data_IF_977543427488
#
_entry.id   IF_977543427488
#
_cell.length_a   1.000
_cell.length_b   1.000
_cell.length_c   1.000
_cell.angle_alpha   90.00
_cell.angle_beta   90.00
_cell.angle_gamma   90.00
#
_symmetry.space_group_name_H-M   'P 1'
#
loop_
_entity.id
_entity.type
_entity.pdbx_description
1 polymer ?
#
# COMPACT_ATOMS: atom_id res chain seq x y z
N UNK A 1 -22.27 -2.83 8.15
CA UNK A 1 -22.26 -1.84 6.68
C UNK A 1 -21.28 -0.65 7.43
N UNK A 2 -19.73 -1.00 6.87
CA UNK A 2 -19.00 -0.54 7.56
C UNK A 2 -18.69 -0.73 9.35
N UNK A 3 -18.04 -1.85 9.35
CA UNK A 3 -17.42 -2.48 10.67
C UNK A 3 -16.61 -1.99 11.60
N UNK A 4 -15.66 -0.96 10.73
CA UNK A 4 -14.77 -0.05 11.22
C UNK A 4 -14.56 1.35 11.03
N UNK A 5 -15.68 1.92 12.19
CA UNK A 5 -15.85 3.44 11.80
C UNK A 5 -14.41 4.46 11.03
N UNK A 6 -13.00 3.79 11.16
CA UNK A 6 -12.20 4.58 11.06
C UNK A 6 -11.82 4.59 9.34
N UNK A 7 -12.15 3.51 8.63
CA UNK A 7 -12.40 3.56 7.26
C UNK A 7 -12.59 4.98 6.63
N UNK A 8 -13.49 5.64 7.16
CA UNK A 8 -14.05 6.70 7.10
C UNK A 8 -13.41 8.04 7.10
N UNK A 9 -12.10 8.19 7.88
CA UNK A 9 -11.31 9.06 7.95
C UNK A 9 -10.15 8.97 7.29
N UNK A 10 -9.39 7.40 7.29
CA UNK A 10 -8.75 7.17 6.47
C UNK A 10 -8.43 7.17 4.79
N UNK A 11 -10.27 7.23 4.34
CA UNK A 11 -10.66 6.86 3.41
C UNK A 11 -10.61 9.12 2.76
N UNK A 12 -11.20 9.35 3.51
CA UNK A 12 -11.07 10.77 3.29
C UNK A 12 -9.66 11.92 3.33
N UNK A 13 -8.95 11.09 4.01
CA UNK A 13 -7.69 11.75 4.36
C UNK A 13 -6.58 11.03 2.96
N UNK A 14 -6.74 9.81 2.72
CA UNK A 14 -6.08 9.45 1.72
C UNK A 14 -6.86 10.20 0.28
N UNK A 15 -8.06 10.63 0.44
CA UNK A 15 -8.03 11.06 -1.04
C UNK A 15 -8.02 12.76 -1.19
N UNK A 16 -7.48 13.48 0.01
CA UNK A 16 -7.08 14.62 0.18
C UNK A 16 -5.57 14.26 -0.09
N UNK A 17 -4.87 13.56 0.31
CA UNK A 17 -3.23 13.33 0.14
C UNK A 17 -2.96 13.28 -1.29
N UNK A 18 -3.94 11.92 -2.02
CA UNK A 18 -4.21 11.67 -3.42
C UNK A 18 -4.39 13.00 -4.82
N UNK A 19 -5.30 13.98 -3.95
CA UNK A 19 -5.63 15.21 -4.73
C UNK A 19 -4.16 15.88 -4.56
N UNK A 20 -3.67 16.06 -3.09
CA UNK A 20 -2.43 17.15 -2.99
C UNK A 20 -1.54 16.55 -3.89
N UNK A 21 -1.25 15.33 -3.84
CA UNK A 21 -0.12 14.73 -4.52
C UNK A 21 -0.33 14.17 -6.31
N UNK A 22 -1.34 14.58 -6.56
CA UNK A 22 -1.93 14.09 -7.92
C UNK A 22 -0.88 14.71 -9.11
N UNK A 23 -1.08 16.44 -8.80
CA UNK A 23 -0.10 16.96 -9.65
C UNK A 23 1.60 16.06 -9.06
N UNK A 24 1.86 16.40 -8.64
CA UNK A 24 3.04 15.75 -8.57
C UNK A 24 3.51 14.12 -9.29
N UNK A 25 3.02 13.32 -9.06
CA UNK A 25 2.56 11.86 -9.29
C UNK A 25 2.84 12.23 -11.14
N UNK A 26 2.01 12.88 -11.53
CA UNK A 26 2.24 13.01 -12.97
C UNK A 26 3.25 13.71 -13.26
N UNK A 27 3.89 14.57 -12.74
CA UNK A 27 5.27 14.93 -13.41
C UNK A 27 6.22 13.91 -12.99
N UNK A 28 6.10 13.11 -12.48
CA UNK A 28 7.10 11.83 -12.80
C UNK A 28 7.66 11.26 -14.15
N UNK A 29 8.51 10.93 -14.13
CA UNK A 29 8.60 9.66 -15.42
C UNK A 29 7.38 8.56 -15.49
N UNK A 30 7.35 8.35 -16.88
CA UNK A 30 5.64 7.81 -17.13
C UNK A 30 6.47 6.40 -16.29
N UNK A 31 7.67 5.43 -15.88
CA UNK A 31 7.29 4.26 -15.63
C UNK A 31 7.34 4.13 -14.55
N UNK A 32 7.54 5.36 -13.77
CA UNK A 32 7.91 5.65 -12.15
C UNK A 32 6.24 5.81 -11.41
N UNK A 33 5.50 6.65 -12.55
CA UNK A 33 3.99 7.34 -12.17
C UNK A 33 3.22 5.60 -12.87
N UNK A 34 3.37 4.34 -13.35
CA UNK A 34 2.89 3.40 -13.44
C UNK A 34 2.54 2.41 -12.31
N UNK A 35 3.96 2.27 -11.74
CA UNK A 35 4.36 1.50 -10.57
C UNK A 35 3.80 2.23 -9.15
N UNK A 36 3.72 3.51 -9.40
CA UNK A 36 3.09 3.83 -8.71
C UNK A 36 1.76 4.14 -7.66
N UNK A 37 1.11 3.95 -8.87
CA UNK A 37 -0.55 3.67 -9.48
C UNK A 37 -0.69 1.96 -9.01
N UNK A 38 -0.09 1.73 -9.39
CA UNK A 38 -0.53 -0.09 -9.31
C UNK A 38 -0.11 -0.45 -8.02
N UNK A 39 1.34 0.21 -7.14
CA UNK A 39 1.45 -0.15 -5.89
C UNK A 39 0.05 0.22 -4.74
N UNK A 40 0.09 1.25 -5.52
CA UNK A 40 -1.34 1.90 -5.46
C UNK A 40 -2.43 0.63 -5.01
N UNK A 41 -2.80 0.87 -6.40
CA UNK A 41 -4.42 -0.12 -6.84
C UNK A 41 -4.17 -1.56 -5.52
N UNK A 42 -3.06 -2.34 -5.81
CA UNK A 42 -2.89 -3.05 -4.83
C UNK A 42 -2.88 -3.37 -3.65
N UNK A 43 -2.45 -2.31 -3.10
CA UNK A 43 -2.69 -1.52 -1.61
C UNK A 43 -4.20 -1.74 -1.19
N UNK A 44 -4.85 -0.60 -2.24
CA UNK A 44 -6.43 -0.48 -1.61
C UNK A 44 -7.21 -1.64 -1.96
N UNK A 45 -6.83 -2.76 -2.89
CA UNK A 45 -7.49 -3.92 -3.38
C UNK A 45 -7.62 -4.70 -2.22
N UNK A 46 -6.17 -4.35 -1.00
CA UNK A 46 -6.41 -5.14 0.39
C UNK A 46 -7.20 -4.76 1.17
N UNK A 47 -7.08 -3.40 1.74
CA UNK A 47 -7.00 -2.04 2.56
C UNK A 47 -8.63 -1.98 2.35
N UNK A 48 -9.65 -2.06 1.28
CA UNK A 48 -10.61 -1.69 1.67
C UNK A 48 -11.62 -2.57 0.68
N UNK A 49 -10.86 -3.31 -0.28
CA UNK A 49 -12.22 -4.34 -1.12
C UNK A 49 -12.26 -5.44 -0.29
N UNK A 50 -11.02 -6.44 0.51
CA UNK A 50 -10.55 -7.57 1.09
C UNK A 50 -11.30 -6.78 2.29
N UNK A 51 -10.84 -6.00 3.39
CA UNK A 51 -11.14 -5.42 4.49
C UNK A 51 -12.91 -5.41 5.10
N UNK A 52 -13.81 -5.11 3.29
CA UNK A 52 -14.87 -5.01 3.02
C UNK A 52 -15.72 -6.59 3.47
N UNK A 53 -14.77 -7.53 2.74
CA UNK A 53 -15.11 -8.53 2.71
C UNK A 53 -15.05 -9.36 3.73
N UNK A 54 -13.92 -9.28 4.50
CA UNK A 54 -13.71 -9.69 6.09
C UNK A 54 -14.70 -9.18 6.44
N UNK A 55 -14.86 -7.70 6.84
CA UNK A 55 -16.02 -7.46 7.51
C UNK A 55 -17.45 -8.02 7.55
N UNK A 56 -17.87 -8.70 6.25
CA UNK A 56 -19.10 -8.83 5.86
C UNK A 56 -19.30 -10.41 6.80
N UNK A 57 -18.01 -11.19 6.43
CA UNK A 57 -17.83 -12.47 6.89
C UNK A 57 -17.64 -12.50 8.70
N UNK A 58 -17.16 -11.74 9.00
CA UNK A 58 -17.00 -11.36 10.44
C UNK A 58 -18.66 -11.30 11.06
N UNK A 59 -19.32 -10.72 10.32
CA UNK A 59 -20.82 -9.80 10.94
C UNK A 59 -21.41 -11.04 10.90
N UNK A 60 -21.61 -11.90 9.51
CA UNK A 60 -22.71 -12.79 9.67
C UNK A 60 -21.88 -14.40 10.61
N UNK A 61 -20.51 -14.91 10.45
CA UNK A 61 -20.53 -15.66 11.25
C UNK A 61 -19.25 -15.98 12.33
N UNK A 62 -18.86 -14.40 12.30
CA UNK A 62 -18.05 -14.49 13.42
C UNK A 62 -16.37 -14.52 12.90
N UNK A 63 -15.40 -13.98 13.55
CA UNK A 63 -14.45 -13.99 13.35
C UNK A 63 -13.44 -15.86 13.41
N UNK A 64 -13.69 -16.63 13.82
CA UNK A 64 -13.12 -18.04 13.82
C UNK A 64 -13.96 -18.69 12.56
N UNK A 65 -14.41 -18.28 11.40
CA UNK A 65 -14.49 -19.59 10.12
C UNK A 65 -13.00 -18.91 9.59
N UNK A 66 -12.67 -20.38 9.10
CA UNK A 66 -11.74 -21.11 8.29
C UNK A 66 -12.44 -19.44 6.81
N UNK A 67 -13.23 -18.98 6.29
CA UNK A 67 -13.85 -18.01 5.57
C UNK A 67 -12.87 -16.74 5.99
N UNK A 68 -13.03 -16.10 6.59
CA UNK A 68 -12.39 -15.00 7.08
C UNK A 68 -10.98 -15.34 7.05
N UNK A 69 -10.39 -16.30 8.21
CA UNK A 69 -9.07 -16.14 7.74
C UNK A 69 -8.29 -16.26 6.54
N UNK A 70 -8.77 -17.15 5.55
CA UNK A 70 -8.37 -16.73 4.49
C UNK A 70 -8.79 -15.80 3.74
N UNK A 71 -9.76 -14.42 3.35
CA UNK A 71 -9.96 -13.17 3.56
C UNK A 71 -8.82 -12.34 4.24
N UNK A 72 -8.74 -12.53 5.31
CA UNK A 72 -7.64 -11.50 6.06
C UNK A 72 -6.32 -11.91 5.95
N UNK A 73 -6.04 -13.30 5.41
CA UNK A 73 -4.70 -13.21 5.03
C UNK A 73 -4.52 -12.71 3.50
N UNK A 74 -5.71 -12.85 2.51
CA UNK A 74 -5.51 -12.17 1.33
C UNK A 74 -5.11 -11.05 1.65
N UNK A 75 -6.15 -10.10 2.13
CA UNK A 75 -5.55 -8.88 2.63
C UNK A 75 -4.47 -8.31 2.78
N UNK A 76 -3.89 -9.10 3.73
CA UNK A 76 -2.26 -8.24 4.37
C UNK A 76 -1.45 -8.92 3.05
N UNK A 77 -1.77 -9.90 2.82
CA UNK A 77 -0.94 -10.48 1.58
C UNK A 77 -0.89 -9.11 0.81
N UNK A 78 -2.18 -8.98 0.19
CA UNK A 78 -2.08 -7.75 -0.89
C UNK A 78 -1.43 -5.93 -0.44
N UNK A 79 -1.80 -5.95 0.72
CA UNK A 79 -1.00 -4.85 1.55
C UNK A 79 0.49 -5.07 1.50
N UNK A 80 1.09 -6.00 1.91
CA UNK A 80 2.69 -6.15 1.83
C UNK A 80 3.40 -6.14 0.18
N UNK A 81 2.74 -6.87 -0.77
CA UNK A 81 1.91 -6.49 -1.62
C UNK A 81 2.93 -5.58 -2.36
N UNK A 82 1.57 -4.74 -2.09
CA UNK A 82 1.69 -2.95 -2.40
C UNK A 82 2.71 -1.84 -2.17
N UNK A 83 2.83 -2.40 -0.54
CA UNK A 83 4.35 -1.64 0.12
C UNK A 83 5.51 -2.27 -0.41
N UNK A 84 5.61 -3.27 -0.51
CA UNK A 84 6.96 -3.68 -1.54
C UNK A 84 6.73 -2.66 -2.47
N UNK A 85 6.15 -2.80 -3.91
CA UNK A 85 5.82 -1.79 -4.72
C UNK A 85 6.15 -0.77 -4.68
N UNK A 86 5.74 -0.73 -3.71
CA UNK A 86 5.85 1.34 -3.68
C UNK A 86 7.23 1.29 -3.25
N UNK A 87 7.94 1.13 -2.14
CA UNK A 87 9.65 1.28 -1.76
C UNK A 87 10.10 0.45 -3.15
N UNK A 88 10.02 -0.32 -3.76
CA UNK A 88 10.96 -0.48 -5.20
C UNK A 88 10.64 0.64 -6.07
N UNK A 89 9.10 1.42 -6.08
CA UNK A 89 9.44 2.39 -7.27
C UNK A 89 9.80 3.51 -6.63
N UNK A 90 10.04 3.76 -5.53
CA UNK A 90 10.76 4.99 -4.70
C UNK A 90 12.24 4.81 -4.54
N UNK A 91 12.68 3.78 -4.88
CA UNK A 91 14.29 2.94 -4.59
C UNK A 91 14.63 3.43 -5.74
N UNK A 92 14.02 2.60 -7.42
CA UNK A 92 14.14 2.79 -8.90
C UNK A 92 13.97 4.38 -9.13
N UNK A 93 13.21 5.22 -8.55
CA UNK A 93 12.90 6.98 -9.04
C UNK A 93 14.14 7.70 -8.25
N UNK A 94 15.01 7.05 -6.95
CA UNK A 94 15.51 7.64 -6.33
C UNK A 94 17.04 7.21 -7.47
N UNK A 95 17.34 6.22 -7.58
CA UNK A 95 18.70 5.78 -8.57
C UNK A 95 18.48 6.27 -9.86
N UNK A 96 16.91 6.78 -10.59
CA UNK A 96 17.20 7.35 -11.58
C UNK A 96 17.46 8.41 -11.96
N UNK A 97 17.09 9.23 -10.51
CA UNK A 97 17.33 10.70 -10.43
C UNK A 97 18.61 11.23 -10.14
N UNK A 98 19.19 10.75 -9.19
CA UNK A 98 20.86 10.82 -8.03
C UNK A 98 21.43 9.96 -8.48
N UNK A 99 21.08 8.97 -9.14
CA UNK A 99 22.64 7.67 -9.52
C UNK A 99 22.58 6.69 -7.99
N UNK A 100 23.56 5.69 -8.32
CA UNK A 100 24.01 4.07 -7.89
C UNK A 100 23.67 5.14 -6.18
N UNK A 101 23.02 4.56 -5.20
CA UNK A 101 23.49 4.64 -3.60
C UNK A 101 24.24 3.52 -3.37
N UNK A 102 25.59 4.71 -2.92
CA UNK A 102 27.23 3.27 -2.68
C UNK A 102 26.58 3.59 -0.93
N UNK A 103 26.73 2.47 -0.11
CA UNK A 103 26.50 2.68 1.14
C UNK A 103 27.93 2.07 1.69
N UNK A 104 28.91 2.55 1.82
CA UNK A 104 30.30 2.39 2.29
C UNK A 104 30.11 1.72 3.82
N UNK A 105 30.56 0.91 4.82
CA UNK A 105 30.56 0.41 6.32
C UNK A 105 31.94 0.32 6.42
N UNK A 106 32.08 1.87 6.92
CA UNK A 106 33.89 2.19 7.50
C UNK A 106 33.18 1.18 8.81
N UNK A 107 34.02 0.27 9.00
CA UNK A 107 34.15 -0.98 10.28
C UNK A 107 35.06 -0.13 11.19
N UNK A 108 34.99 0.66 12.41
CA UNK A 108 36.09 1.16 12.98
C UNK A 108 36.92 -0.21 13.81
N UNK A 109 37.92 -0.65 13.33
CA UNK A 109 38.89 -1.31 14.55
C UNK A 109 39.12 -0.76 15.88
N UNK A 110 39.05 -1.76 16.75
CA UNK A 110 39.83 -1.34 18.08
C UNK A 110 40.84 -0.54 18.69
#
# INVERSE_FOLDING_TARGET
MLYFPWIIPYGILMTILGLLYFRFIFRLPRKTTVLLILSAIIFLTGAAGFDMLGGREAELHGYYTITYTVLYTIEEFLEMIGVVLLIYTLLDYIEQRFGHLCFSLEVQEP
#
